data_IF_606060555409
#
_entry.id   IF_606060555409
#
_cell.length_a   1.000
_cell.length_b   1.000
_cell.length_c   1.000
_cell.angle_alpha   90.00
_cell.angle_beta   90.00
_cell.angle_gamma   90.00
#
_symmetry.space_group_name_H-M   'P 1'
#
loop_
_entity.id
_entity.type
_entity.pdbx_description
1 polymer ?
#
# COMPACT_ATOMS: atom_id res chain seq x y z
N UNK A 1 11.99 -10.98 -24.50
CA UNK A 1 10.58 -11.07 -24.04
C UNK A 1 10.80 -12.38 -23.11
N UNK A 2 11.68 -13.69 -24.29
CA UNK A 2 11.82 -15.52 -23.30
C UNK A 2 12.77 -14.92 -21.87
N UNK A 3 13.46 -13.80 -21.79
CA UNK A 3 14.38 -13.61 -20.82
C UNK A 3 13.80 -13.18 -19.78
N UNK A 4 12.57 -11.83 -19.93
CA UNK A 4 11.75 -11.71 -19.12
C UNK A 4 10.60 -12.67 -19.09
N UNK A 5 10.61 -13.06 -19.24
CA UNK A 5 9.22 -14.33 -19.11
C UNK A 5 9.53 -15.36 -17.91
N UNK A 6 10.70 -15.24 -17.93
CA UNK A 6 11.88 -16.60 -17.10
C UNK A 6 11.92 -15.46 -15.83
N UNK A 7 11.82 -14.70 -15.53
CA UNK A 7 12.26 -13.70 -14.52
C UNK A 7 11.02 -14.28 -13.39
N UNK A 8 11.53 -14.69 -12.13
CA UNK A 8 10.94 -14.98 -11.06
C UNK A 8 10.83 -13.71 -10.18
N UNK A 9 12.23 -12.80 -9.73
CA UNK A 9 11.93 -12.12 -8.85
C UNK A 9 12.43 -10.78 -9.88
N UNK A 10 11.71 -10.00 -10.48
CA UNK A 10 11.59 -8.94 -11.00
C UNK A 10 12.77 -7.71 -10.67
N UNK A 11 12.16 -7.10 -9.44
CA UNK A 11 13.34 -5.78 -8.83
C UNK A 11 14.65 -6.62 -8.79
N UNK A 12 14.67 -7.90 -8.19
CA UNK A 12 16.00 -8.04 -8.05
C UNK A 12 16.90 -8.47 -9.74
N UNK A 13 16.58 -9.26 -10.33
CA UNK A 13 17.25 -8.99 -11.91
C UNK A 13 17.01 -8.15 -12.77
N UNK A 14 16.83 -7.03 -12.33
CA UNK A 14 16.52 -5.71 -13.25
C UNK A 14 17.91 -4.96 -12.25
N UNK A 15 18.44 -5.36 -10.99
CA UNK A 15 19.63 -4.23 -10.61
C UNK A 15 20.64 -5.39 -10.82
N UNK A 16 20.55 -6.85 -10.86
CA UNK A 16 21.77 -7.96 -11.58
C UNK A 16 22.26 -7.39 -12.62
N UNK A 17 21.08 -7.34 -13.85
CA UNK A 17 21.44 -6.63 -14.76
C UNK A 17 22.32 -5.08 -15.46
N UNK A 18 21.90 -4.18 -14.22
CA UNK A 18 22.66 -3.33 -14.04
C UNK A 18 23.95 -3.19 -13.98
N UNK A 19 24.29 -4.19 -12.68
CA UNK A 19 25.52 -4.37 -12.23
C UNK A 19 25.98 -5.36 -13.91
N UNK A 20 25.65 -5.78 -13.76
CA UNK A 20 26.19 -7.02 -15.60
C UNK A 20 26.48 -5.92 -16.53
N UNK A 21 26.09 -4.76 -16.57
CA UNK A 21 25.91 -3.83 -17.68
C UNK A 21 26.59 -2.76 -17.17
N UNK A 22 27.30 -2.51 -16.07
CA UNK A 22 27.70 -1.70 -15.60
C UNK A 22 27.19 -0.16 -15.63
N UNK A 23 25.84 -0.26 -15.22
CA UNK A 23 24.98 0.89 -15.52
C UNK A 23 23.53 1.01 -14.38
N UNK A 24 23.23 2.61 -14.07
CA UNK A 24 22.25 2.27 -13.51
C UNK A 24 21.19 2.47 -13.50
N UNK A 25 20.78 2.38 -14.55
CA UNK A 25 19.76 2.45 -16.08
C UNK A 25 19.64 1.16 -16.78
N UNK A 26 18.23 0.92 -16.83
CA UNK A 26 18.30 -0.16 -17.75
C UNK A 26 16.99 -0.25 -18.96
N UNK A 27 17.36 -0.53 -20.34
CA UNK A 27 15.54 -0.70 -20.92
C UNK A 27 15.57 -1.85 -21.25
N UNK A 28 14.46 -2.21 -21.27
CA UNK A 28 13.48 -3.29 -22.25
C UNK A 28 12.85 -3.37 -22.90
N UNK A 29 13.08 -3.42 -24.42
CA UNK A 29 12.50 -3.69 -25.25
C UNK A 29 11.43 -4.40 -25.76
N UNK A 30 10.45 -3.96 -25.59
CA UNK A 30 8.71 -5.46 -26.28
C UNK A 30 8.33 -4.72 -27.11
N UNK A 31 7.56 -5.36 -28.34
CA UNK A 31 6.87 -5.00 -29.41
C UNK A 31 6.43 -3.84 -29.19
N UNK A 32 6.71 -2.53 -29.57
CA UNK A 32 5.76 -1.11 -29.32
C UNK A 32 5.74 -0.92 -27.82
N UNK A 33 6.78 -1.11 -27.37
CA UNK A 33 6.45 -0.94 -25.78
C UNK A 33 8.66 -0.61 -25.38
N UNK A 34 8.80 0.29 -24.36
CA UNK A 34 10.06 0.73 -24.36
C UNK A 34 9.90 0.60 -22.65
N UNK A 35 10.62 0.17 -22.04
CA UNK A 35 10.44 -0.14 -20.74
C UNK A 35 12.08 0.73 -20.35
N UNK A 36 12.17 1.19 -19.37
CA UNK A 36 12.95 1.98 -18.04
C UNK A 36 13.25 1.59 -17.08
N UNK A 37 14.35 0.84 -16.15
CA UNK A 37 13.69 0.87 -14.92
C UNK A 37 15.33 1.23 -14.45
N UNK A 38 14.95 1.75 -12.97
CA UNK A 38 16.08 2.94 -12.70
C UNK A 38 16.53 2.39 -11.31
N UNK A 39 17.47 2.10 -11.26
CA UNK A 39 18.08 1.51 -10.22
C UNK A 39 18.81 2.11 -9.20
N UNK A 40 19.13 3.38 -9.54
CA UNK A 40 20.11 4.04 -8.47
C UNK A 40 19.29 5.46 -7.51
N UNK A 41 19.37 5.65 -6.75
CA UNK A 41 18.61 7.11 -6.08
C UNK A 41 19.10 8.16 -7.61
N UNK A 42 20.28 8.49 -7.31
CA UNK A 42 20.61 9.57 -8.67
C UNK A 42 19.48 9.76 -9.59
N UNK A 43 19.37 8.08 -10.37
CA UNK A 43 18.18 8.50 -11.77
C UNK A 43 17.18 8.73 -11.11
N UNK A 44 16.22 8.25 -9.87
CA UNK A 44 15.26 8.34 -9.70
C UNK A 44 15.10 9.89 -9.59
N UNK A 45 16.02 10.11 -8.50
CA UNK A 45 15.63 12.20 -8.17
C UNK A 45 15.83 12.93 -9.73
N UNK A 46 16.73 12.52 -10.75
CA UNK A 46 16.69 13.51 -11.93
C UNK A 46 15.56 13.24 -12.53
N UNK A 47 14.92 12.41 -12.58
CA UNK A 47 13.90 11.81 -13.72
C UNK A 47 12.34 11.82 -12.97
N UNK A 48 12.21 11.64 -11.89
CA UNK A 48 10.79 11.06 -11.72
C UNK A 48 10.82 12.48 -10.35
N UNK A 49 11.63 12.55 -9.78
CA UNK A 49 11.95 14.29 -9.21
C UNK A 49 11.88 15.91 -9.55
N UNK A 50 12.85 15.87 -10.40
CA UNK A 50 13.46 16.99 -10.98
C UNK A 50 12.48 17.32 -11.79
N UNK A 51 12.64 16.35 -12.56
CA UNK A 51 12.12 16.04 -14.60
C UNK A 51 10.33 15.56 -14.43
N UNK A 52 9.63 16.14 -12.88
CA UNK A 52 8.57 15.53 -12.76
C UNK A 52 7.50 15.88 -13.57
N UNK A 53 7.24 16.67 -14.13
CA UNK A 53 6.94 16.83 -15.36
C UNK A 53 6.53 16.59 -16.69
N UNK A 54 7.97 15.75 -16.84
CA UNK A 54 7.92 14.92 -18.24
C UNK A 54 7.75 12.95 -17.33
N UNK A 55 7.83 12.76 -16.55
CA UNK A 55 7.73 11.39 -16.19
C UNK A 55 6.66 11.15 -14.99
N UNK A 56 5.86 12.11 -14.95
CA UNK A 56 4.35 11.75 -13.53
C UNK A 56 3.45 11.05 -14.85
N UNK A 57 3.25 11.35 -15.87
CA UNK A 57 1.79 10.34 -16.62
C UNK A 57 1.96 8.86 -16.40
N UNK A 58 0.89 8.25 -16.79
CA UNK A 58 0.55 6.87 -16.52
C UNK A 58 0.72 5.84 -18.02
N UNK A 59 1.60 4.63 -17.83
CA UNK A 59 1.19 3.78 -19.04
C UNK A 59 -0.41 3.39 -19.31
N UNK A 60 -0.93 3.68 -20.51
CA UNK A 60 -1.96 3.04 -21.10
C UNK A 60 -1.69 1.16 -21.00
N UNK A 61 -1.93 0.20 -20.13
CA UNK A 61 -2.15 -1.13 -19.96
C UNK A 61 -3.11 -1.74 -20.08
N UNK A 62 -3.71 -2.39 -21.06
CA UNK A 62 -5.16 -2.76 -21.62
C UNK A 62 -5.88 -3.84 -20.45
N UNK A 63 -5.46 -4.57 -19.55
CA UNK A 63 -5.68 -5.71 -18.76
C UNK A 63 -5.89 -5.06 -17.78
N UNK A 64 -5.43 -3.57 -17.03
CA UNK A 64 -6.17 -2.91 -15.69
C UNK A 64 -6.95 -1.79 -16.37
N UNK A 65 -6.52 -0.83 -17.39
CA UNK A 65 -7.18 0.40 -17.96
C UNK A 65 -8.46 0.16 -18.75
N UNK A 66 -8.71 -1.04 -19.38
CA UNK A 66 -9.36 -1.16 -20.38
C UNK A 66 -10.87 -1.08 -20.14
N UNK A 67 -12.20 -0.75 -20.18
CA UNK A 67 -13.24 -0.95 -19.66
C UNK A 67 -13.60 -2.46 -20.10
N UNK A 68 -13.29 -2.98 -21.61
CA UNK A 68 -13.35 -4.21 -21.94
C UNK A 68 -13.25 -5.07 -21.17
N UNK A 69 -12.06 -5.00 -20.29
CA UNK A 69 -11.21 -6.07 -18.84
C UNK A 69 -11.85 -5.37 -17.92
N UNK A 70 -10.83 -4.85 -17.32
CA UNK A 70 -10.93 -5.03 -15.48
C UNK A 70 -11.67 -3.24 -15.59
N UNK A 71 -10.97 -2.10 -15.75
CA UNK A 71 -11.79 -0.91 -15.73
C UNK A 71 -11.36 0.16 -14.69
N UNK A 72 -9.98 -0.17 -14.09
CA UNK A 72 -9.26 0.83 -13.62
C UNK A 72 -8.72 2.05 -14.05
N UNK A 73 -9.14 2.18 -15.33
CA UNK A 73 -8.26 3.56 -15.88
C UNK A 73 -8.69 4.95 -14.99
N UNK A 74 -9.58 4.91 -14.32
CA UNK A 74 -10.36 6.19 -14.00
C UNK A 74 -9.59 5.94 -12.06
N UNK A 75 -8.71 5.67 -11.69
CA UNK A 75 -8.45 5.17 -10.22
C UNK A 75 -7.06 6.37 -10.43
N UNK A 76 -6.95 7.01 -8.86
CA UNK A 76 -6.40 8.45 -8.98
C UNK A 76 -4.24 7.36 -9.38
N UNK A 77 -4.18 6.41 -8.79
CA UNK A 77 -2.85 5.55 -8.93
C UNK A 77 -2.55 5.36 -10.53
N UNK A 78 -3.48 5.26 -11.25
CA UNK A 78 -3.29 4.96 -12.88
C UNK A 78 -3.36 5.74 -13.82
N UNK A 79 -4.40 6.69 -13.13
CA UNK A 79 -5.25 7.75 -14.64
C UNK A 79 -3.87 8.49 -14.85
N UNK A 80 -4.02 9.04 -16.06
CA UNK A 80 -2.91 9.66 -16.58
C UNK A 80 -3.26 11.49 -16.11
N UNK A 81 -1.58 11.97 -16.58
CA UNK A 81 -1.50 13.10 -15.62
C UNK A 81 -2.36 14.00 -16.38
N UNK A 82 -3.33 14.60 -15.77
CA UNK A 82 -4.45 15.72 -16.49
C UNK A 82 -5.72 16.59 -15.35
N UNK A 83 -6.41 17.32 -15.77
CA UNK A 83 -7.27 17.83 -15.12
C UNK A 83 -8.20 16.60 -13.46
N UNK A 84 -8.67 15.37 -14.55
CA UNK A 84 -8.70 14.58 -13.61
C UNK A 84 -8.10 14.10 -12.19
N UNK A 85 -7.16 13.68 -12.46
CA UNK A 85 -6.12 13.45 -11.69
C UNK A 85 -5.82 14.66 -10.44
N UNK A 86 -5.42 15.41 -11.08
CA UNK A 86 -5.59 16.73 -10.20
C UNK A 86 -6.28 16.86 -9.10
N UNK A 87 -7.80 16.94 -9.91
CA UNK A 87 -9.03 17.01 -9.01
C UNK A 87 -8.80 15.98 -7.74
N UNK A 88 -8.56 14.50 -8.28
CA UNK A 88 -8.79 13.57 -7.66
C UNK A 88 -7.08 13.68 -6.33
N UNK A 89 -6.28 14.38 -6.85
CA UNK A 89 -4.90 14.13 -5.94
C UNK A 89 -5.49 15.44 -4.72
N UNK A 90 -6.21 16.63 -5.51
CA UNK A 90 -6.37 17.96 -4.65
C UNK A 90 -7.75 16.87 -3.44
N UNK A 91 -8.64 16.53 -3.77
CA UNK A 91 -9.44 15.95 -2.96
C UNK A 91 -9.30 14.98 -2.11
N UNK A 92 -8.24 13.93 -2.10
CA UNK A 92 -7.55 13.34 -1.29
C UNK A 92 -6.26 14.28 -0.30
N UNK A 93 -5.75 15.04 -0.65
CA UNK A 93 -4.76 16.13 -0.07
C UNK A 93 -6.04 16.84 1.12
N UNK A 94 -6.79 16.95 1.14
CA UNK A 94 -7.93 17.76 1.47
C UNK A 94 -7.98 16.73 2.67
N UNK A 95 -7.93 15.55 3.32
CA UNK A 95 -8.13 14.98 4.17
C UNK A 95 -6.80 14.20 4.55
N UNK A 96 -6.09 13.46 3.59
CA UNK A 96 -4.67 12.72 3.50
C UNK A 96 -3.12 13.50 3.79
N UNK A 97 -3.42 15.04 4.33
CA UNK A 97 -2.06 15.66 4.22
C UNK A 97 -1.83 15.80 6.08
N UNK A 98 -0.85 16.43 6.16
CA UNK A 98 -0.31 15.79 7.79
C UNK A 98 -1.49 16.16 8.54
N UNK A 99 -1.64 17.52 9.12
CA UNK A 99 -3.19 18.37 9.73
C UNK A 99 -4.16 17.20 9.75
N UNK A 100 -5.02 17.09 8.31
CA UNK A 100 -5.72 15.80 8.92
C UNK A 100 -5.90 14.55 8.83
N UNK A 101 -4.53 14.46 9.04
CA UNK A 101 -4.31 12.93 9.23
C UNK A 101 -4.14 13.01 10.86
N UNK A 102 -3.80 14.18 11.49
CA UNK A 102 -4.00 13.98 12.78
C UNK A 102 -5.15 13.98 13.68
N UNK A 103 -6.28 14.93 12.77
CA UNK A 103 -7.50 14.83 13.21
C UNK A 103 -7.64 13.45 13.35
N UNK A 104 -7.61 12.46 12.98
CA UNK A 104 -8.29 11.02 12.71
C UNK A 104 -7.79 9.95 13.94
N UNK A 105 -6.31 10.54 14.32
CA UNK A 105 -5.69 9.88 15.39
C UNK A 105 -6.66 8.74 16.66
N UNK A 106 -7.45 9.71 17.01
CA UNK A 106 -8.39 9.05 17.90
C UNK A 106 -9.13 7.58 17.30
N UNK A 107 -9.68 7.44 15.84
CA UNK A 107 -9.69 6.83 15.37
C UNK A 107 -9.00 5.85 15.39
N UNK A 108 -7.81 6.18 14.51
CA UNK A 108 -6.81 4.88 14.27
C UNK A 108 -6.40 4.45 15.63
N UNK A 109 -5.94 5.21 16.84
CA UNK A 109 -5.44 4.70 18.28
C UNK A 109 -7.26 3.32 18.66
N UNK A 110 -8.35 3.79 18.77
CA UNK A 110 -9.48 3.37 19.12
C UNK A 110 -9.30 1.58 18.07
N UNK A 111 -9.24 1.85 16.80
CA UNK A 111 -9.20 0.52 16.32
C UNK A 111 -8.23 -0.45 16.29
N UNK A 112 -6.78 0.21 16.36
CA UNK A 112 -5.80 -0.36 16.91
C UNK A 112 -6.08 -0.89 18.54
N UNK A 113 -6.09 -0.35 19.01
CA UNK A 113 -6.59 -1.22 20.54
C UNK A 113 -7.49 -2.39 20.75
N UNK A 114 -8.67 -1.59 20.06
CA UNK A 114 -9.54 -3.20 19.64
C UNK A 114 -9.02 -4.17 18.64
N UNK A 115 -8.41 -4.09 18.16
CA UNK A 115 -7.33 -5.11 17.46
C UNK A 115 -6.43 -5.49 18.64
N UNK A 116 -6.03 -5.41 19.34
CA UNK A 116 -4.98 -5.68 20.37
C UNK A 116 -5.88 -6.92 21.31
N UNK A 117 -7.82 -6.30 21.40
CA UNK A 117 -8.13 -6.98 22.32
C UNK A 117 -8.51 -8.37 21.53
N UNK A 118 -8.70 -8.32 20.32
CA UNK A 118 -9.21 -9.54 19.37
C UNK A 118 -8.29 -10.46 19.46
N UNK A 119 -7.03 -9.77 19.01
CA UNK A 119 -5.45 -11.05 19.10
C UNK A 119 -5.26 -11.42 20.57
N UNK A 120 -5.59 -10.74 21.98
CA UNK A 120 -5.63 -10.92 22.78
C UNK A 120 -6.14 -12.72 23.12
N UNK A 121 -7.42 -12.33 22.37
CA UNK A 121 -8.72 -13.35 22.92
C UNK A 121 -8.05 -14.72 21.66
N UNK A 122 -7.55 -14.23 20.26
CA UNK A 122 -7.48 -15.18 19.60
C UNK A 122 -6.10 -14.89 18.77
N UNK A 123 -4.68 -15.14 19.16
CA UNK A 123 -3.61 -15.15 18.88
C UNK A 123 -2.89 -15.77 18.04
N UNK A 124 -3.66 -16.58 17.44
CA UNK A 124 -3.49 -17.74 16.00
C UNK A 124 -4.24 -16.89 14.70
N UNK A 125 -5.16 -16.00 14.66
CA UNK A 125 -6.05 -15.27 13.75
C UNK A 125 -5.25 -13.93 13.75
N UNK A 126 -4.29 -13.69 13.95
CA UNK A 126 -3.50 -12.36 14.06
C UNK A 126 -3.84 -11.93 12.74
N UNK A 127 -3.58 -12.66 11.58
CA UNK A 127 -3.39 -12.34 10.10
C UNK A 127 -4.64 -11.70 9.38
N UNK A 128 -5.76 -12.46 10.09
CA UNK A 128 -7.01 -12.19 9.73
C UNK A 128 -7.58 -10.59 10.63
N UNK A 129 -7.33 -10.59 11.34
CA UNK A 129 -7.25 -9.64 12.33
C UNK A 129 -6.83 -7.95 12.02
N UNK A 130 -5.41 -8.07 11.82
CA UNK A 130 -5.19 -7.12 11.20
C UNK A 130 -5.55 -6.51 9.72
N UNK A 131 -5.89 -7.33 8.96
CA UNK A 131 -7.13 -7.45 7.96
C UNK A 131 -8.56 -6.65 8.34
N UNK A 132 -8.71 -7.04 8.77
CA UNK A 132 -10.19 -6.58 9.84
C UNK A 132 -9.94 -5.15 10.29
N UNK A 133 -9.28 -5.00 11.38
CA UNK A 133 -8.77 -3.58 11.76
C UNK A 133 -8.61 -2.00 10.55
N UNK A 134 -7.71 -2.65 9.73
CA UNK A 134 -7.18 -1.99 8.38
C UNK A 134 -8.45 -1.44 7.54
N UNK A 135 -9.25 -2.72 7.15
CA UNK A 135 -10.50 -2.60 6.55
C UNK A 135 -11.64 -1.53 6.84
N UNK A 136 -11.85 -2.45 8.23
CA UNK A 136 -13.24 -1.76 8.69
C UNK A 136 -13.25 0.03 9.58
N UNK A 137 -11.51 0.08 9.84
CA UNK A 137 -11.08 1.19 10.09
C UNK A 137 -11.28 1.97 8.45
N UNK A 138 -11.19 1.86 7.44
CA UNK A 138 -11.10 2.88 6.08
C UNK A 138 -12.60 2.15 5.84
N UNK A 139 -13.33 1.56 6.16
CA UNK A 139 -14.96 1.83 5.61
C UNK A 139 -15.20 2.52 6.36
N UNK A 140 -14.95 3.25 7.73
CA UNK A 140 -15.55 3.51 8.56
C UNK A 140 -15.50 5.12 8.54
N UNK A 141 -14.01 5.41 8.07
CA UNK A 141 -13.21 6.60 7.73
C UNK A 141 -13.37 6.72 6.74
N UNK A 142 -13.70 6.52 5.47
CA UNK A 142 -13.99 6.99 3.72
C UNK A 142 -15.64 6.83 3.90
N UNK A 143 -16.42 6.03 4.15
CA UNK A 143 -17.99 5.57 3.74
C UNK A 143 -18.81 5.84 5.47
N UNK A 144 -18.10 5.88 6.07
CA UNK A 144 -18.94 5.81 7.80
C UNK A 144 -19.70 4.76 7.79
N UNK A 145 -19.13 3.80 7.05
CA UNK A 145 -19.88 2.51 6.98
C UNK A 145 -19.21 1.56 8.29
N UNK A 146 -19.77 1.23 9.65
CA UNK A 146 -19.77 0.00 10.08
C UNK A 146 -19.78 -1.40 9.81
N UNK A 147 -18.48 -1.81 9.61
CA UNK A 147 -18.31 -3.40 9.50
C UNK A 147 -18.73 -4.84 10.64
N UNK A 148 -19.96 -4.99 11.02
CA UNK A 148 -20.49 -5.69 11.79
C UNK A 148 -19.47 -7.29 12.37
N UNK A 149 -19.53 -7.69 11.43
CA UNK A 149 -18.32 -9.17 11.27
C UNK A 149 -17.44 -9.25 9.59
N UNK A 150 -16.25 -9.90 9.86
CA UNK A 150 -14.75 -10.26 9.08
C UNK A 150 -15.72 -11.08 7.59
N UNK A 151 -17.42 -11.64 7.71
CA UNK A 151 -17.81 -11.89 6.70
C UNK A 151 -18.93 -10.93 5.88
N UNK A 152 -18.62 -9.67 5.93
CA UNK A 152 -18.74 -8.53 5.26
C UNK A 152 -18.73 -8.99 4.01
N UNK A 153 -19.53 -8.42 3.04
CA UNK A 153 -19.02 -9.09 1.90
C UNK A 153 -17.95 -7.76 1.03
N UNK A 154 -17.55 -7.11 1.64
CA UNK A 154 -17.35 -6.07 1.11
C UNK A 154 -15.48 -6.50 1.77
N UNK A 155 -15.18 -6.61 2.62
CA UNK A 155 -13.76 -7.55 3.11
C UNK A 155 -13.55 -8.74 1.22
N UNK A 156 -14.33 -9.13 1.26
CA UNK A 156 -14.07 -10.19 -0.17
C UNK A 156 -13.81 -9.71 -0.99
N UNK A 157 -14.99 -8.31 -1.31
CA UNK A 157 -15.09 -7.77 -2.50
C UNK A 157 -13.62 -6.38 -3.01
N UNK A 158 -13.67 -6.43 -1.48
CA UNK A 158 -11.83 -5.49 -1.96
C UNK A 158 -10.98 -6.13 -2.15
N UNK A 159 -10.55 -7.52 -1.34
CA UNK A 159 -9.59 -8.22 -1.73
C UNK A 159 -9.29 -8.98 -2.89
N UNK A 160 -10.53 -9.33 -3.62
CA UNK A 160 -10.50 -9.72 -5.23
C UNK A 160 -10.53 -8.70 -6.00
N UNK A 161 -11.05 -7.71 -5.43
CA UNK A 161 -10.63 -6.18 -6.67
C UNK A 161 -9.03 -5.71 -6.93
N UNK A 162 -8.20 -5.62 -5.54
CA UNK A 162 -7.06 -5.19 -5.33
C UNK A 162 -6.50 -6.39 -6.21
N UNK A 163 -6.68 -7.35 -5.66
CA UNK A 163 -6.01 -8.81 -5.88
C UNK A 163 -5.57 -8.82 -7.60
N UNK A 164 -6.46 -8.73 -8.02
CA UNK A 164 -6.99 -8.46 -9.52
C UNK A 164 -6.13 -7.13 -10.05
N UNK A 165 -6.36 -6.22 -9.55
CA UNK A 165 -5.16 -4.97 -9.95
C UNK A 165 -4.02 -5.18 -9.78
N UNK A 166 -3.03 -5.87 -8.58
CA UNK A 166 -1.73 -6.23 -8.68
C UNK A 166 -1.25 -6.98 -9.51
N UNK A 167 -2.08 -7.87 -10.45
CA UNK A 167 -1.77 -8.72 -11.42
C UNK A 167 -2.18 -8.48 -12.66
N UNK A 168 -2.68 -7.68 -12.77
CA UNK A 168 -3.32 -6.95 -14.04
C UNK A 168 -2.09 -5.42 -14.75
N UNK A 169 -1.64 -4.70 -13.47
CA UNK A 169 -0.85 -4.16 -13.92
C UNK A 169 0.29 -4.46 -14.12
N UNK A 170 1.18 -5.56 -13.55
CA UNK A 170 2.45 -6.15 -13.97
C UNK A 170 2.57 -6.48 -15.50
N UNK A 171 2.96 -5.69 -16.19
CA UNK A 171 2.93 -5.96 -17.95
C UNK A 171 3.18 -7.29 -18.28
N UNK A 172 4.14 -7.91 -17.81
CA UNK A 172 4.52 -9.41 -18.48
C UNK A 172 3.33 -10.37 -18.07
N UNK A 173 2.48 -10.01 -17.19
CA UNK A 173 1.78 -11.19 -16.46
C UNK A 173 0.89 -11.24 -17.61
N UNK A 174 0.09 -10.66 -18.59
CA UNK A 174 -0.55 -10.83 -19.75
C UNK A 174 0.06 -10.53 -21.29
N UNK A 175 -0.44 -11.19 -21.86
CA UNK A 175 -0.08 -10.92 -23.26
C UNK A 175 -0.79 -9.48 -23.86
N UNK A 176 -1.59 -9.20 -23.55
CA UNK A 176 -2.82 -8.47 -23.63
C UNK A 176 -2.23 -6.98 -23.45
N UNK A 177 -1.38 -6.59 -22.36
CA UNK A 177 -0.59 -5.24 -22.15
C UNK A 177 0.54 -5.43 -22.85
N UNK A 178 0.88 -6.03 -24.44
CA UNK A 178 1.69 -5.90 -24.75
C UNK A 178 0.89 -6.06 -26.46
N UNK A 179 0.04 -6.88 -26.73
CA UNK A 179 -0.65 -6.70 -27.55
C UNK A 179 -1.61 -6.50 -27.74
N UNK A 180 -1.77 -4.88 -27.33
CA UNK A 180 -3.12 -4.39 -27.18
C UNK A 180 -4.57 -4.75 -27.86
N UNK A 181 -4.34 -5.37 -29.18
CA UNK A 181 -5.78 -5.29 -29.94
C UNK A 181 -6.02 -6.85 -29.58
N UNK A 182 -5.64 -7.25 -28.43
CA UNK A 182 -5.68 -9.27 -27.76
C UNK A 182 -6.95 -8.93 -27.17
N UNK A 183 -7.31 -7.11 -26.35
CA UNK A 183 -8.97 -7.12 -25.82
C UNK A 183 -9.86 -7.06 -26.36
N UNK A 184 -10.00 -6.97 -27.97
CA UNK A 184 -11.38 -7.35 -28.50
C UNK A 184 -11.52 -8.56 -28.92
N UNK A 185 -10.65 -9.14 -28.95
CA UNK A 185 -10.63 -11.03 -28.77
C UNK A 185 -12.18 -11.48 -28.19
N UNK A 186 -12.96 -11.89 -28.74
CA UNK A 186 -14.09 -12.63 -28.04
C UNK A 186 -13.67 -14.03 -26.88
N UNK A 187 -14.31 -13.52 -25.66
CA UNK A 187 -14.23 -14.88 -24.59
C UNK A 187 -14.09 -16.09 -25.07
N UNK A 188 -15.12 -16.40 -26.19
CA UNK A 188 -15.08 -17.91 -26.52
C UNK A 188 -14.20 -18.21 -27.28
N UNK A 189 -12.76 -17.65 -27.98
CA UNK A 189 -11.84 -18.15 -28.63
C UNK A 189 -10.80 -18.66 -27.88
N UNK A 190 -10.55 -19.76 -28.14
CA UNK A 190 -9.08 -20.85 -27.87
C UNK A 190 -8.11 -19.58 -27.34
N UNK A 191 -7.87 -19.91 -26.14
CA UNK A 191 -6.70 -18.99 -25.26
C UNK A 191 -7.01 -17.61 -24.82
N UNK A 192 -8.24 -17.36 -24.84
CA UNK A 192 -8.42 -15.91 -23.97
C UNK A 192 -9.42 -16.28 -22.87
N UNK A 193 -8.88 -17.52 -22.09
CA UNK A 193 -9.66 -17.98 -20.24
C UNK A 193 -9.31 -16.50 -19.57
N UNK A 194 -8.07 -16.01 -19.76
CA UNK A 194 -7.99 -14.75 -18.89
C UNK A 194 -8.60 -13.57 -18.87
N UNK A 195 -9.61 -13.64 -19.99
CA UNK A 195 -11.06 -12.50 -20.00
C UNK A 195 -11.94 -12.79 -18.78
N UNK A 196 -12.34 -13.85 -18.66
CA UNK A 196 -12.94 -14.71 -17.54
C UNK A 196 -12.61 -14.00 -16.13
N UNK A 197 -11.40 -14.17 -15.50
CA UNK A 197 -10.46 -13.61 -14.93
C UNK A 197 -10.86 -12.01 -14.71
N UNK A 198 -10.37 -11.23 -15.84
CA UNK A 198 -10.68 -10.19 -15.68
C UNK A 198 -12.26 -9.25 -15.25
N UNK A 199 -13.29 -10.34 -16.10
CA UNK A 199 -14.62 -10.21 -15.83
C UNK A 199 -15.17 -10.45 -14.42
N UNK A 200 -14.63 -11.38 -13.63
CA UNK A 200 -14.39 -11.41 -12.16
C UNK A 200 -14.01 -10.42 -11.43
N UNK A 201 -13.10 -9.55 -11.97
CA UNK A 201 -12.19 -8.58 -11.28
C UNK A 201 -12.77 -7.48 -11.30
N UNK A 202 -13.59 -6.72 -13.09
CA UNK A 202 -14.31 -6.03 -13.03
C UNK A 202 -15.89 -5.95 -12.34
N UNK A 203 -16.35 -7.28 -12.15
CA UNK A 203 -17.61 -6.96 -11.25
C UNK A 203 -17.40 -6.63 -9.38
N UNK A 204 -16.12 -7.47 -8.86
CA UNK A 204 -15.67 -7.27 -7.90
C UNK A 204 -15.08 -5.69 -7.63
N UNK A 205 -14.50 -5.23 -8.52
CA UNK A 205 -14.04 -3.73 -8.54
C UNK A 205 -15.05 -2.67 -8.94
N UNK A 206 -16.30 -2.99 -9.47
CA UNK A 206 -17.61 -2.35 -9.62
C UNK A 206 -18.39 -2.18 -8.57
N UNK A 207 -18.64 -3.80 -7.88
CA UNK A 207 -19.33 -3.62 -6.28
C UNK A 207 -18.54 -3.00 -5.29
N UNK A 208 -16.76 -2.90 -5.14
CA UNK A 208 -15.81 -2.18 -4.30
C UNK A 208 -16.38 -0.37 -4.24
N UNK A 209 -16.82 -0.11 -5.54
CA UNK A 209 -16.45 1.05 -5.82
C UNK A 209 -18.32 1.71 -5.43
N UNK A 210 -19.47 1.02 -6.04
CA UNK A 210 -20.72 1.36 -6.16
C UNK A 210 -21.21 0.74 -4.81
N UNK A 211 -21.15 -0.31 -3.87
CA UNK A 211 -21.78 -0.73 -2.98
C UNK A 211 -21.68 0.22 -1.60
N UNK A 212 -20.44 0.87 -1.02
CA UNK A 212 -20.41 1.83 -0.10
C UNK A 212 -20.69 2.90 -0.40
N UNK A 213 -20.50 3.08 -1.77
CA UNK A 213 -20.60 4.67 -1.85
C UNK A 213 -22.14 4.96 -1.87
N UNK A 214 -22.86 3.87 -2.80
CA UNK A 214 -24.48 4.47 -2.56
C UNK A 214 -25.13 4.49 -1.37
N UNK A 215 -24.41 3.21 -0.62
CA UNK A 215 -24.63 3.30 1.13
C UNK A 215 -24.52 4.36 1.76
N UNK A 216 -23.35 5.14 1.28
CA UNK A 216 -23.35 6.63 2.13
C UNK A 216 -24.02 7.47 1.58
N UNK A 217 -24.48 7.62 0.31
CA UNK A 217 -25.87 8.61 0.12
C UNK A 217 -26.90 8.10 0.33
N UNK A 218 -27.38 6.91 0.33
CA UNK A 218 -29.10 6.81 0.98
C UNK A 218 -29.08 7.13 2.30
N UNK A 219 -27.92 6.75 3.11
CA UNK A 219 -27.94 7.44 4.68
C UNK A 219 -27.89 8.74 4.44
N UNK A 220 -27.96 9.57 3.71
CA UNK A 220 -27.81 11.14 3.86
C UNK A 220 -29.01 11.57 3.40
N UNK A 221 -29.47 11.00 2.31
CA UNK A 221 -30.49 11.04 2.35
C UNK A 221 -32.02 10.95 2.75
N UNK A 222 -31.59 9.60 3.92
CA UNK A 222 -32.85 9.72 5.05
C UNK A 222 -32.77 10.44 5.94
N UNK A 223 -31.57 11.27 5.91
CA UNK A 223 -31.91 12.41 7.07
C UNK A 223 -30.93 11.53 8.67
N UNK A 224 -30.10 10.59 7.85
CA UNK A 224 -29.10 9.54 9.08
C UNK A 224 -27.62 10.73 8.90
N UNK A 225 -26.93 10.84 10.23
CA UNK A 225 -26.37 11.68 10.18
C UNK A 225 -24.97 10.42 9.60
N UNK A 226 -24.01 10.80 8.74
CA UNK A 226 -22.91 9.86 8.43
C UNK A 226 -21.71 10.90 8.44
N UNK A 227 -20.81 10.68 9.43
CA UNK A 227 -19.37 11.08 9.27
C UNK A 227 -18.74 10.54 8.88
N UNK A 228 -18.34 11.11 7.17
CA UNK A 228 -16.92 10.38 6.69
C UNK A 228 -16.71 11.25 5.39
N UNK A 229 -15.18 11.13 4.78
CA UNK A 229 -14.71 11.73 3.85
C UNK A 229 -15.69 11.70 3.02
N UNK A 230 -16.25 10.72 2.28
CA UNK A 230 -16.99 10.83 1.35
C UNK A 230 -18.38 11.82 1.77
N UNK A 231 -19.02 11.76 3.21
CA UNK A 231 -20.21 12.89 2.92
C UNK A 231 -19.79 13.97 3.07
N UNK A 232 -18.36 14.61 3.91
CA UNK A 232 -17.53 15.90 3.81
C UNK A 232 -17.78 16.30 2.20
N UNK A 233 -17.28 15.56 1.36
CA UNK A 233 -17.00 15.36 -0.44
C UNK A 233 -18.13 16.07 -0.74
N UNK A 234 -19.31 15.02 -0.64
CA UNK A 234 -20.57 15.08 -1.17
C UNK A 234 -21.23 16.98 -1.00
N UNK A 235 -21.12 16.51 0.77
CA UNK A 235 -21.67 18.06 0.77
C UNK A 235 -21.10 19.46 0.02
N UNK A 236 -19.83 19.17 0.37
CA UNK A 236 -18.69 20.61 -0.13
C UNK A 236 -18.88 20.68 -1.56
N UNK A 237 -19.25 19.52 -2.37
CA UNK A 237 -18.97 19.68 -3.62
C UNK A 237 -20.22 19.59 -4.80
N UNK A 238 -21.38 19.03 -4.02
CA UNK A 238 -22.34 18.89 -4.67
C UNK A 238 -23.46 18.59 -3.82
N UNK A 239 -23.44 19.40 -2.77
CA UNK A 239 -24.48 19.87 -1.88
C UNK A 239 -25.40 20.88 -2.23
N UNK A 240 -26.64 21.70 -1.73
CA UNK A 240 -27.18 22.36 -2.29
C UNK A 240 -26.83 23.83 -2.58
N UNK A 241 -25.61 24.29 -2.00
CA UNK A 241 -24.94 25.45 -2.06
C UNK A 241 -23.67 24.93 -2.01
N UNK A 242 -22.85 24.40 -3.12
CA UNK A 242 -21.75 24.20 -3.03
C UNK A 242 -20.50 24.86 -2.62
N UNK A 243 -19.50 24.42 -2.22
CA UNK A 243 -18.55 25.27 -1.77
C UNK A 243 -17.62 25.84 -2.68
N UNK A 244 -17.81 25.09 -3.68
CA UNK A 244 -16.49 25.29 -4.90
C UNK A 244 -17.18 24.91 -6.60
N UNK A 245 -17.77 25.93 -7.20
CA UNK A 245 -18.27 25.93 -8.31
C UNK A 245 -17.27 24.56 -9.45
N UNK A 246 -18.37 24.05 -9.48
CA UNK A 246 -17.69 23.07 -10.66
C UNK A 246 -17.74 22.55 -12.36
N UNK A 247 -16.69 23.12 -13.07
CA UNK A 247 -17.00 23.26 -14.31
C UNK A 247 -17.61 21.90 -15.43
N UNK A 248 -17.21 20.90 -14.39
CA UNK A 248 -17.28 19.79 -15.06
C UNK A 248 -19.04 19.07 -14.82
N UNK A 249 -19.93 18.69 -15.50
CA UNK A 249 -20.93 17.96 -14.96
C UNK A 249 -21.45 17.34 -13.73
N UNK A 250 -22.11 17.33 -12.83
CA UNK A 250 -22.33 16.53 -11.76
C UNK A 250 -22.38 15.29 -12.02
N UNK A 251 -22.87 14.42 -13.28
CA UNK A 251 -22.47 13.19 -12.77
C UNK A 251 -20.82 12.66 -13.30
N UNK A 252 -19.93 13.35 -13.96
CA UNK A 252 -18.95 13.41 -14.11
C UNK A 252 -18.11 13.97 -12.72
N UNK A 253 -18.42 14.74 -11.82
CA UNK A 253 -17.90 15.05 -10.69
C UNK A 253 -18.11 14.06 -9.44
N UNK A 254 -19.29 13.32 -9.53
CA UNK A 254 -19.95 11.82 -8.87
C UNK A 254 -18.86 10.40 -9.09
N UNK A 255 -18.68 10.17 -10.67
CA UNK A 255 -17.87 9.37 -10.88
C UNK A 255 -16.51 9.45 -9.95
N UNK A 256 -15.95 11.00 -10.38
CA UNK A 256 -14.63 11.59 -10.04
C UNK A 256 -14.59 11.19 -8.19
N UNK A 257 -15.41 11.75 -7.42
CA UNK A 257 -15.55 11.36 -6.12
C UNK A 257 -15.86 9.56 -5.71
N UNK A 258 -16.22 9.18 -6.19
CA UNK A 258 -16.23 7.63 -6.17
C UNK A 258 -15.46 6.96 -6.48
N UNK A 259 -14.59 7.26 -7.62
CA UNK A 259 -13.17 6.63 -7.62
C UNK A 259 -12.09 7.22 -6.66
N UNK A 260 -12.14 8.22 -5.74
CA UNK A 260 -11.00 9.00 -4.65
C UNK A 260 -11.82 7.92 -3.33
N UNK A 261 -12.95 7.87 -3.08
CA UNK A 261 -13.44 7.10 -1.86
C UNK A 261 -12.65 5.33 -2.41
N UNK A 262 -13.16 4.74 -3.08
CA UNK A 262 -13.24 3.85 -3.62
C UNK A 262 -11.58 3.29 -3.88
N UNK A 263 -10.77 4.44 -4.18
CA UNK A 263 -9.29 4.06 -4.39
C UNK A 263 -8.53 3.84 -3.31
N UNK A 264 -8.80 4.94 -2.23
CA UNK A 264 -8.50 4.98 -0.74
C UNK A 264 -8.67 3.78 -0.21
N UNK A 265 -10.03 3.12 -0.39
CA UNK A 265 -10.25 2.05 0.43
C UNK A 265 -9.45 0.83 -0.20
N UNK A 266 -9.34 0.71 -1.51
CA UNK A 266 -8.48 -0.17 -2.24
C UNK A 266 -7.06 0.01 -2.20
N UNK A 267 -6.51 1.07 -1.63
CA UNK A 267 -4.74 1.19 -1.32
C UNK A 267 -4.66 1.08 -0.33
N UNK A 268 -5.40 1.16 1.11
CA UNK A 268 -5.33 1.46 2.31
C UNK A 268 -5.65 -0.32 2.87
N UNK A 269 -6.22 -1.48 2.21
CA UNK A 269 -6.89 -2.21 2.71
C UNK A 269 -5.97 -3.56 2.63
N UNK A 270 -4.64 -3.45 2.00
CA UNK A 270 -3.55 -4.22 1.91
C UNK A 270 -2.65 -3.97 2.37
N UNK A 271 -1.80 -2.51 1.88
CA UNK A 271 -0.75 -2.06 2.46
C UNK A 271 0.06 -1.84 3.38
N UNK A 272 -0.81 -1.15 4.72
CA UNK A 272 -0.67 -1.49 6.01
C UNK A 272 -0.06 -2.61 6.60
N UNK A 273 -1.42 -3.79 6.07
CA UNK A 273 -1.57 -5.04 6.73
C UNK A 273 -0.33 -6.10 6.17
N UNK A 274 0.05 -5.72 4.53
CA UNK A 274 1.47 -6.04 4.85
C UNK A 274 2.92 -5.54 5.33
N UNK A 275 2.88 -3.99 5.93
CA UNK A 275 3.73 -3.47 6.39
C UNK A 275 3.42 -4.29 8.11
N UNK A 276 2.53 -4.51 8.75
CA UNK A 276 2.24 -5.05 10.03
C UNK A 276 2.24 -6.19 10.13
N UNK A 277 2.43 -7.09 9.07
CA UNK A 277 2.70 -8.60 8.89
C UNK A 277 4.71 -8.47 8.86
N UNK A 278 5.14 -7.53 8.23
CA UNK A 278 6.15 -7.24 8.07
C UNK A 278 7.18 -7.07 9.36
N UNK A 279 6.59 -6.31 9.90
CA UNK A 279 6.68 -5.73 11.49
C UNK A 279 6.48 -7.49 12.10
N UNK A 280 5.86 -7.70 12.42
CA UNK A 280 5.51 -9.23 13.35
C UNK A 280 6.49 -10.21 13.03
N UNK A 281 6.20 -10.31 11.89
CA UNK A 281 7.48 -11.20 11.22
C UNK A 281 8.89 -11.10 12.34
N UNK A 282 9.40 -9.83 11.97
CA UNK A 282 10.48 -9.12 12.30
C UNK A 282 10.81 -9.09 13.66
N UNK A 283 9.48 -9.02 14.56
CA UNK A 283 9.49 -9.43 16.33
C UNK A 283 9.64 -10.62 16.47
N UNK A 284 9.09 -11.49 15.52
CA UNK A 284 9.16 -13.14 15.91
C UNK A 284 10.95 -13.58 15.50
N UNK A 285 11.13 -13.16 14.53
CA UNK A 285 12.84 -13.45 14.08
C UNK A 285 13.51 -12.65 15.38
N UNK A 286 13.75 -11.74 15.55
CA UNK A 286 14.43 -10.69 15.97
C UNK A 286 14.63 -10.17 17.77
N UNK A 287 13.99 -11.26 18.38
CA UNK A 287 13.78 -11.05 20.65
C UNK A 287 14.91 -9.60 20.65
N UNK A 288 15.88 -10.09 20.53
CA UNK A 288 16.63 -8.68 21.08
C UNK A 288 16.01 -7.56 20.59
N UNK A 289 15.87 -6.85 19.78
CA UNK A 289 15.26 -6.13 19.33
C UNK A 289 14.35 -5.30 19.96
N UNK A 290 12.82 -6.43 20.24
CA UNK A 290 12.01 -6.22 20.66
C UNK A 290 11.90 -6.25 21.85
N UNK A 291 12.62 -6.87 22.77
CA UNK A 291 13.15 -6.34 24.36
C UNK A 291 13.98 -4.96 24.24
N UNK A 292 14.75 -4.37 23.29
CA UNK A 292 15.58 -3.48 23.14
C UNK A 292 13.86 -2.25 23.34
N UNK A 293 13.09 -2.54 22.75
CA UNK A 293 11.91 -1.55 21.91
C UNK A 293 10.56 -1.55 23.39
N UNK A 294 11.13 -2.47 24.05
CA UNK A 294 9.85 -2.66 25.07
C UNK A 294 10.58 -1.92 26.32
N UNK A 295 12.00 -1.78 26.69
CA UNK A 295 12.82 -1.21 26.91
C UNK A 295 12.30 0.43 27.27
N UNK A 296 12.25 0.74 25.52
CA UNK A 296 12.05 2.23 25.58
C UNK A 296 10.98 2.56 26.11
N UNK A 297 9.99 1.43 25.56
CA UNK A 297 8.29 2.34 26.06
C UNK A 297 8.40 1.71 27.15
N UNK A 298 8.94 1.24 27.64
CA UNK A 298 8.58 1.11 29.69
C UNK A 298 9.34 2.43 30.03
N UNK A 299 10.18 2.44 30.16
CA UNK A 299 10.66 3.78 30.40
C UNK A 299 10.12 5.39 30.44
N UNK A 300 9.59 5.54 29.10
CA UNK A 300 9.04 6.47 28.23
C UNK A 300 7.19 7.18 28.52
N UNK A 301 6.74 5.60 28.65
CA UNK A 301 5.22 5.49 28.77
C UNK A 301 5.00 4.93 30.23
N UNK A 302 5.36 4.21 30.54
CA UNK A 302 5.13 3.40 32.09
C UNK A 302 4.11 2.57 31.93
N UNK A 303 2.57 2.66 32.19
CA UNK A 303 1.80 1.80 32.71
C UNK A 303 0.43 2.16 31.73
N UNK A 304 0.46 2.91 30.59
CA UNK A 304 -0.46 3.50 29.63
C UNK A 304 0.29 2.61 28.02
N UNK A 305 -0.95 2.23 27.45
CA UNK A 305 -1.07 2.32 25.91
C UNK A 305 -0.25 3.53 25.27
N UNK A 306 0.63 3.46 24.99
CA UNK A 306 1.18 4.40 23.48
C UNK A 306 0.04 5.09 22.99
N UNK A 307 0.35 6.42 22.52
CA UNK A 307 -0.51 7.24 21.62
C UNK A 307 0.23 8.01 20.51
N UNK A 308 -0.47 7.94 19.67
CA UNK A 308 0.56 9.21 18.31
C UNK A 308 0.99 10.10 18.86
N UNK A 309 0.58 10.89 19.48
CA UNK A 309 1.25 11.91 20.33
C UNK A 309 3.07 11.75 20.82
N UNK A 310 3.12 10.06 21.47
CA UNK A 310 3.67 9.93 22.00
C UNK A 310 5.28 9.71 20.91
N UNK A 311 4.96 9.52 19.25
CA UNK A 311 5.93 9.53 18.38
C UNK A 311 7.24 9.65 18.31
N UNK A 312 7.26 11.26 19.09
CA UNK A 312 9.05 11.79 18.80
C UNK A 312 9.43 11.49 20.04
N UNK A 313 8.80 11.16 21.27
CA UNK A 313 9.38 10.30 22.56
C UNK A 313 9.69 8.61 22.22
N UNK A 314 9.36 8.21 21.42
CA UNK A 314 9.54 6.42 20.86
C UNK A 314 10.53 6.36 19.84
N UNK A 315 12.12 7.35 19.61
CA UNK A 315 12.94 6.89 18.86
C UNK A 315 13.24 5.77 18.40
N UNK A 316 13.43 4.46 19.05
CA UNK A 316 13.85 3.05 18.61
C UNK A 316 12.73 2.40 17.96
N UNK A 317 11.90 2.74 18.42
CA UNK A 317 10.30 2.57 17.70
C UNK A 317 9.95 3.28 16.26
N UNK A 318 10.66 4.33 16.26
CA UNK A 318 10.14 4.86 14.84
C UNK A 318 11.49 4.39 13.94
N UNK A 319 12.22 3.68 14.31
CA UNK A 319 13.04 3.61 13.44
C UNK A 319 13.28 1.98 13.12
N UNK A 320 12.34 1.26 13.85
CA UNK A 320 11.94 0.12 13.69
C UNK A 320 10.61 -0.05 12.61
N UNK A 321 10.03 0.98 12.58
CA UNK A 321 9.25 1.36 11.45
C UNK A 321 9.64 1.28 9.94
N UNK A 322 10.98 2.81 10.09
CA UNK A 322 11.58 2.67 9.09
C UNK A 322 12.23 1.49 8.55
N UNK A 323 13.06 0.52 9.30
CA UNK A 323 13.21 -0.53 9.25
C UNK A 323 11.99 -1.55 8.13
N UNK A 324 10.90 -1.48 9.27
CA UNK A 324 10.32 -2.31 8.62
C UNK A 324 9.65 -2.37 7.07
N UNK A 325 9.81 -1.11 6.82
CA UNK A 325 9.32 -0.22 5.47
C UNK A 325 10.39 -0.44 4.62
N UNK A 326 11.47 -0.67 4.90
CA UNK A 326 13.31 -0.52 4.16
C UNK A 326 13.31 -2.68 3.77
N UNK A 327 13.55 -3.60 5.05
CA UNK A 327 14.42 -4.80 4.90
C UNK A 327 12.92 -5.41 3.52
N UNK A 328 11.60 -5.02 3.90
CA UNK A 328 10.44 -6.12 2.93
C UNK A 328 9.92 -5.18 2.40
N UNK A 329 10.10 -3.63 1.31
CA UNK A 329 9.64 -3.14 1.27
C UNK A 329 8.31 -3.72 -0.05
N UNK A 330 6.73 -2.90 0.24
CA UNK A 330 5.80 -3.60 -0.06
C UNK A 330 5.59 -3.36 -1.57
N UNK A 331 6.25 -2.50 -2.19
CA UNK A 331 5.78 -1.55 -3.47
C UNK A 331 7.38 -2.07 -4.15
N UNK A 332 7.90 -2.88 -4.27
CA UNK A 332 9.45 -3.10 -5.16
C UNK A 332 9.91 -2.14 -6.11
N UNK A 333 8.74 -2.25 -7.04
CA UNK A 333 9.48 -1.31 -8.78
C UNK A 333 8.11 -0.49 -8.29
N UNK A 334 7.46 0.12 -7.39
CA UNK A 334 6.42 0.92 -7.33
C UNK A 334 5.68 0.96 -8.37
N UNK A 335 4.47 2.14 -9.04
CA UNK A 335 3.58 1.91 -9.67
C UNK A 335 4.35 2.80 -11.19
N UNK A 336 3.65 1.66 -11.91
CA UNK A 336 4.91 2.55 -13.59
C UNK A 336 4.47 3.91 -13.69
N UNK A 337 5.64 4.77 -13.89
CA UNK A 337 5.28 5.78 -14.73
C UNK A 337 5.19 5.82 -16.71
N UNK A 338 4.64 6.83 -16.88
CA UNK A 338 4.98 7.23 -18.53
C UNK A 338 6.38 8.39 -18.59
N UNK A 339 6.96 8.51 -19.76
CA UNK A 339 7.40 9.36 -20.29
C UNK A 339 6.48 10.22 -21.24
N UNK A 340 6.32 11.25 -21.27
CA UNK A 340 5.16 12.40 -21.75
C UNK A 340 6.09 13.03 -23.15
N UNK A 341 7.48 13.12 -23.41
CA UNK A 341 7.76 13.69 -24.61
C UNK A 341 9.49 12.78 -24.55
N UNK A 342 10.47 12.86 -25.86
CA UNK A 342 11.35 12.31 -25.68
C UNK A 342 12.41 12.92 -24.73
N UNK A 343 12.92 12.23 -24.09
CA UNK A 343 14.11 13.28 -23.50
C UNK A 343 15.41 12.62 -23.40
N UNK A 344 16.46 12.81 -22.28
CA UNK A 344 18.18 12.46 -22.84
C UNK A 344 18.70 12.53 -21.20
N UNK A 345 18.92 11.46 -20.87
CA UNK A 345 19.77 11.09 -19.70
C UNK A 345 21.11 10.03 -19.56
N UNK A 346 22.35 11.05 -19.46
CA UNK A 346 23.54 10.36 -19.26
C UNK A 346 23.84 9.64 -20.64
N UNK A 347 23.54 10.29 -21.50
CA UNK A 347 23.65 10.39 -22.90
C UNK A 347 22.79 9.00 -23.75
N UNK A 348 21.64 8.61 -22.81
CA UNK A 348 20.64 7.84 -22.98
C UNK A 348 19.32 8.35 -23.62
N UNK A 349 19.02 7.96 -24.96
CA UNK A 349 17.84 8.56 -25.41
C UNK A 349 16.51 7.56 -24.57
N UNK A 350 15.32 8.51 -24.23
CA UNK A 350 14.39 8.22 -23.62
C UNK A 350 12.96 8.35 -24.15
N UNK A 351 12.50 7.53 -24.69
CA UNK A 351 11.07 7.56 -26.33
C UNK A 351 9.96 8.49 -25.41
N UNK A 352 9.12 8.98 -26.03
CA UNK A 352 7.93 9.34 -25.81
C UNK A 352 7.41 8.01 -25.57
N UNK A 353 6.59 7.66 -24.16
CA UNK A 353 5.17 6.90 -24.08
C UNK A 353 6.37 5.67 -23.70
N UNK A 354 7.80 5.71 -23.09
CA UNK A 354 8.46 4.81 -22.39
C UNK A 354 7.51 4.74 -21.26
N UNK A 355 7.37 3.23 -20.64
CA UNK A 355 7.04 2.81 -19.37
C UNK A 355 8.44 3.25 -18.33
N UNK A 356 8.45 4.20 -17.32
CA UNK A 356 9.77 4.20 -17.03
C UNK A 356 8.96 3.60 -14.62
N UNK A 357 10.03 2.52 -14.81
CA UNK A 357 9.89 2.04 -13.42
C UNK A 357 10.94 2.50 -12.01
N UNK A 358 10.64 2.72 -11.02
CA UNK A 358 11.33 3.27 -10.23
C UNK A 358 11.66 2.04 -9.53
N UNK A 359 13.31 1.35 -8.84
CA UNK A 359 13.28 0.09 -8.52
C UNK A 359 13.47 0.42 -6.95
N UNK A 360 12.23 0.57 -6.11
CA UNK A 360 12.45 0.89 -4.71
C UNK A 360 13.27 -0.35 -4.04
N UNK A 361 13.23 -1.59 -4.23
CA UNK A 361 14.01 -2.49 -3.55
C UNK A 361 15.24 -2.58 -4.08
N UNK A 362 15.84 -1.97 -5.46
CA UNK A 362 17.35 -1.74 -5.60
C UNK A 362 17.65 -0.73 -4.43
N UNK A 363 16.92 0.59 -4.77
CA UNK A 363 17.43 1.80 -3.68
C UNK A 363 17.33 1.00 -1.88
N UNK A 364 16.51 0.35 -1.52
CA UNK A 364 16.00 0.20 0.08
C UNK A 364 17.07 -1.44 0.34
N UNK A 365 18.11 -2.16 -1.41
CA UNK A 365 18.52 -2.90 -0.99
C UNK A 365 20.30 -2.74 -1.23
N UNK A 366 20.48 -1.36 -1.23
CA UNK A 366 21.69 -0.86 -1.75
C UNK A 366 22.66 -0.76 -0.57
N UNK A 367 24.08 -1.25 -0.88
CA UNK A 367 24.78 -1.97 0.38
C UNK A 367 25.61 -0.34 1.17
N UNK A 368 26.00 0.21 0.00
CA UNK A 368 26.39 1.54 -0.09
C UNK A 368 25.60 2.55 1.13
N UNK A 369 23.96 2.57 0.98
CA UNK A 369 23.06 3.21 1.84
C UNK A 369 22.60 2.41 3.14
N UNK A 370 22.33 1.38 2.67
CA UNK A 370 22.26 0.19 3.38
C UNK A 370 23.12 -1.08 4.12
N UNK A 371 24.02 -0.64 5.11
CA UNK A 371 24.94 -1.58 5.13
C UNK A 371 24.39 -3.08 5.99
N UNK A 372 24.55 -4.17 5.17
CA UNK A 372 23.89 -5.76 4.99
C UNK A 372 22.31 -5.44 4.94
N UNK A 373 21.71 -5.17 3.87
CA UNK A 373 20.42 -4.95 3.44
C UNK A 373 19.61 -6.09 3.82
N UNK A 374 20.31 -7.18 3.86
CA UNK A 374 19.18 -8.48 4.08
C UNK A 374 19.10 -8.59 5.94
N UNK A 375 19.48 -8.00 6.83
CA UNK A 375 19.70 -7.76 8.23
C UNK A 375 18.82 -7.29 8.59
N UNK A 376 17.60 -7.42 9.52
CA UNK A 376 16.56 -6.27 9.83
C UNK A 376 17.77 -5.56 10.88
N UNK A 377 17.51 -4.33 10.83
CA UNK A 377 18.58 -3.91 12.24
C UNK A 377 18.40 -2.54 11.75
N UNK A 378 17.21 -1.59 13.12
CA UNK A 378 16.94 -0.59 13.52
C UNK A 378 17.73 0.38 13.19
N UNK A 379 18.79 -0.33 14.05
CA UNK A 379 19.94 0.69 14.24
C UNK A 379 20.95 1.61 13.52
N UNK A 380 20.94 1.32 11.63
CA UNK A 380 21.30 1.90 10.70
C UNK A 380 20.69 3.41 10.60
N UNK A 381 19.51 3.59 11.38
CA UNK A 381 19.09 4.78 11.28
C UNK A 381 19.42 5.52 12.42
N UNK A 382 20.32 5.40 13.47
CA UNK A 382 20.98 6.39 14.23
C UNK A 382 22.08 7.38 13.49
N UNK A 383 22.57 7.19 12.25
CA UNK A 383 23.22 7.89 11.33
C UNK A 383 21.78 8.71 10.79
N UNK A 384 21.51 10.04 10.92
CA UNK A 384 20.68 10.62 10.02
C UNK A 384 20.93 11.30 8.36
N UNK A 385 22.14 10.98 8.24
CA UNK A 385 22.25 10.62 6.74
C UNK A 385 21.82 9.53 5.59
N UNK A 386 21.11 8.48 6.38
CA UNK A 386 20.72 7.73 6.12
C UNK A 386 19.35 7.63 6.07
N UNK A 387 18.77 8.25 4.67
CA UNK A 387 17.47 8.29 4.08
C UNK A 387 16.49 7.12 4.10
N UNK A 388 15.45 7.53 4.42
CA UNK A 388 13.77 6.81 4.52
C UNK A 388 13.53 6.20 3.15
N UNK A 389 13.23 4.64 3.30
CA UNK A 389 13.67 4.01 2.13
C UNK A 389 11.80 4.50 0.94
N UNK A 390 12.19 4.56 0.12
CA UNK A 390 11.37 5.00 -0.96
C UNK A 390 10.27 4.10 -1.37
N UNK A 391 9.74 3.92 0.17
CA UNK A 391 8.32 3.04 0.46
C UNK A 391 7.33 3.31 -0.25
N UNK A 392 6.68 4.62 -0.24
CA UNK A 392 5.61 5.37 -1.15
C UNK A 392 5.53 6.04 -2.12
N UNK A 393 7.18 6.29 -2.80
CA UNK A 393 6.79 5.95 -4.42
C UNK A 393 7.99 7.26 -4.35
N UNK A 394 7.70 8.17 -5.46
CA UNK A 394 8.53 9.22 -5.71
C UNK A 394 7.93 10.65 -6.79
N UNK A 395 8.38 11.66 -6.24
CA UNK A 395 7.88 13.04 -6.84
C UNK A 395 6.44 13.24 -7.26
N UNK A 396 5.76 13.83 -7.78
CA UNK A 396 4.45 14.21 -7.83
C UNK A 396 3.01 13.43 -7.68
N UNK A 397 4.05 11.36 -7.86
CA UNK A 397 3.07 10.74 -7.78
C UNK A 397 3.33 10.08 -6.88
N UNK A 398 4.08 10.74 -5.28
CA UNK A 398 4.18 10.02 -3.86
C UNK A 398 2.52 9.64 -3.70
N UNK A 399 2.18 8.69 -2.83
CA UNK A 399 1.11 7.92 -1.66
C UNK A 399 0.70 9.45 -1.21
N UNK A 400 -0.48 9.63 -1.58
CA UNK A 400 -1.42 10.65 -0.77
C UNK A 400 -1.38 10.11 0.47
N UNK A 401 -1.57 8.58 0.70
CA UNK A 401 -1.79 8.39 2.23
C UNK A 401 -0.87 8.13 3.35
N UNK A 402 0.27 8.50 3.36
CA UNK A 402 1.94 8.65 3.53
C UNK A 402 1.87 8.75 4.79
N UNK A 403 1.29 9.87 5.54
CA UNK A 403 1.00 10.26 7.03
C UNK A 403 -0.04 9.34 7.99
N UNK A 404 -1.15 8.96 7.14
CA UNK A 404 -2.07 7.92 7.50
C UNK A 404 -1.22 6.29 7.67
N UNK A 405 -0.89 5.64 6.51
CA UNK A 405 -0.42 4.61 6.89
C UNK A 405 0.91 4.43 8.08
N UNK A 406 1.39 5.34 7.73
CA UNK A 406 3.06 5.52 9.00
C UNK A 406 2.10 5.46 10.45
N UNK A 407 1.11 6.70 10.83
CA UNK A 407 0.63 6.67 12.14
C UNK A 407 -0.23 5.05 12.27
N UNK A 408 -0.97 4.47 10.99
CA UNK A 408 -1.30 3.10 11.36
C UNK A 408 -0.61 2.12 11.76
N UNK A 409 0.49 2.40 11.47
CA UNK A 409 1.67 1.17 11.44
C UNK A 409 2.66 1.40 13.10
N UNK A 410 3.02 2.72 13.05
CA UNK A 410 3.56 3.36 14.27
C UNK A 410 2.85 3.14 15.54
N UNK A 411 1.59 3.06 15.67
CA UNK A 411 0.70 2.85 16.62
C UNK A 411 0.21 2.12 16.68
N UNK A 412 0.42 0.73 15.83
CA UNK A 412 -0.17 -0.72 16.11
C UNK A 412 1.27 -1.67 16.82
N UNK A 413 2.12 -1.10 16.13
CA UNK A 413 3.79 -1.30 16.12
C UNK A 413 4.24 -1.19 17.77
N UNK A 414 3.98 -0.08 17.86
CA UNK A 414 4.29 0.56 19.35
C UNK A 414 3.47 -0.17 20.28
N UNK A 415 2.09 -0.61 20.03
CA UNK A 415 0.99 -1.10 20.80
C UNK A 415 1.19 -2.61 21.30
N UNK A 416 1.65 -3.77 19.81
CA UNK A 416 2.07 -4.67 19.60
C UNK A 416 3.65 -4.91 21.10
N UNK A 417 4.35 -4.42 20.69
CA UNK A 417 5.14 -3.93 21.29
C UNK A 417 5.58 -3.72 23.07
N UNK A 418 4.17 -3.04 23.35
CA UNK A 418 3.96 -2.34 24.77
C UNK A 418 2.99 -3.40 25.46
N UNK A 419 2.38 -4.34 24.45
CA UNK A 419 1.84 -5.59 25.57
C UNK A 419 1.75 -7.22 24.87
N UNK A 420 2.59 -7.20 24.17
CA UNK A 420 2.91 -8.54 23.92
C UNK A 420 4.41 -8.78 23.84
N UNK A 421 4.80 -9.90 24.13
CA UNK A 421 5.98 -10.59 23.78
C UNK A 421 5.67 -11.71 22.14
N UNK A 422 6.24 -11.40 21.21
CA UNK A 422 5.81 -11.81 19.85
C UNK A 422 7.40 -12.99 19.75
N UNK A 423 6.95 -14.63 19.56
CA UNK A 423 8.03 -15.37 19.50
C UNK A 423 7.54 -16.23 18.30
N UNK A 424 9.15 -17.00 17.86
CA UNK A 424 8.67 -17.72 16.75
C UNK A 424 7.42 -19.01 16.97
N UNK A 425 6.41 -20.14 16.76
CA UNK A 425 5.91 -20.86 17.92
C UNK A 425 6.37 -21.75 17.30
N UNK A 426 5.87 -22.97 18.07
CA UNK A 426 6.84 -24.27 18.31
C UNK A 426 5.27 -25.56 18.05
N UNK A 427 5.57 -26.66 17.07
CA UNK A 427 4.68 -27.64 16.80
C UNK A 427 4.19 -27.97 18.47
N UNK A 428 3.85 -29.06 18.45
CA UNK A 428 3.67 -29.77 19.29
C UNK A 428 4.58 -30.78 20.06
N UNK A 429 5.64 -30.82 19.04
CA UNK A 429 6.68 -31.92 19.44
C UNK A 429 7.59 -31.07 19.96
N UNK A 430 7.52 -29.42 20.00
CA UNK A 430 8.66 -28.56 20.61
C UNK A 430 9.32 -27.64 19.67
N UNK A 431 9.22 -28.56 18.45
CA UNK A 431 10.38 -27.80 17.45
C UNK A 431 9.48 -26.60 16.56
N UNK A 432 10.31 -25.65 16.30
CA UNK A 432 10.00 -24.36 15.77
C UNK A 432 9.58 -24.64 14.67
N UNK A 433 8.49 -23.85 14.47
CA UNK A 433 7.62 -23.85 12.86
C UNK A 433 8.67 -22.55 12.24
N UNK A 434 8.99 -22.89 11.21
CA UNK A 434 10.38 -21.85 10.42
C UNK A 434 9.12 -20.89 9.95
N UNK A 435 9.62 -19.74 10.39
CA UNK A 435 8.95 -18.72 9.93
C UNK A 435 9.65 -17.94 7.70
N UNK A 436 8.75 -17.61 7.59
CA UNK A 436 8.69 -17.34 5.97
C UNK A 436 10.07 -16.30 5.88
N UNK A 437 11.09 -16.36 5.07
CA UNK A 437 12.28 -15.59 4.54
C UNK A 437 12.04 -14.55 3.59
N UNK A 438 10.65 -15.75 2.38
CA UNK A 438 10.58 -14.74 1.01
C UNK A 438 9.49 -14.20 1.41
N UNK A 439 9.15 -13.38 0.05
CA UNK A 439 7.85 -12.55 -0.33
C UNK A 439 7.07 -12.77 -1.27
N UNK A 440 5.82 -12.78 -1.59
CA UNK A 440 5.41 -12.79 -3.18
C UNK A 440 5.72 -12.18 -4.05
N UNK A 441 5.61 -13.04 -5.10
CA UNK A 441 6.68 -12.89 -7.00
C UNK A 441 5.38 -12.50 -7.40
N UNK A 442 5.73 -11.71 -8.92
CA UNK A 442 4.68 -11.40 -10.01
C UNK A 442 3.73 -10.63 -9.27
N UNK A 443 3.23 -9.74 -8.80
CA UNK A 443 1.85 -9.10 -8.03
C UNK A 443 2.90 -7.60 -7.79
N UNK A 444 1.99 -6.64 -7.57
CA UNK A 444 2.20 -5.34 -7.83
C UNK A 444 2.90 -5.13 -5.76
N UNK A 445 2.11 -5.81 -5.14
CA UNK A 445 2.18 -5.93 -3.91
C UNK A 445 3.06 -7.03 -3.17
N UNK A 446 4.10 -6.74 -2.05
CA UNK A 446 4.94 -8.01 -1.91
C UNK A 446 4.54 -8.12 -0.54
N UNK A 447 3.84 -9.27 -0.60
CA UNK A 447 3.41 -9.57 0.99
C UNK A 447 4.50 -10.90 1.26
N UNK A 448 4.43 -10.93 2.74
CA UNK A 448 5.47 -12.04 3.84
C UNK A 448 3.95 -13.67 3.68
N UNK A 449 4.04 -14.31 3.67
CA UNK A 449 3.38 -15.49 3.35
C UNK A 449 2.79 -15.45 4.61
N UNK A 450 1.43 -16.12 4.83
CA UNK A 450 1.04 -16.46 5.98
C UNK A 450 1.93 -17.31 6.83
N UNK A 451 1.72 -16.93 8.70
CA UNK A 451 2.74 -17.42 8.78
C UNK A 451 2.26 -17.34 10.35
N UNK A 452 2.54 -18.28 11.18
CA UNK A 452 2.01 -18.54 13.05
C UNK A 452 3.35 -18.28 13.46
N UNK A 453 2.86 -17.15 14.63
CA UNK A 453 3.86 -16.85 15.60
C UNK A 453 2.93 -16.95 17.25
N UNK A 454 3.58 -17.31 18.40
CA UNK A 454 3.47 -17.01 19.55
C UNK A 454 3.14 -15.79 19.59
N UNK A 455 2.00 -14.95 19.74
CA UNK A 455 1.99 -13.70 20.31
C UNK A 455 1.42 -13.44 21.76
N UNK A 456 1.70 -13.59 22.99
CA UNK A 456 1.47 -13.65 24.00
C UNK A 456 1.65 -12.48 25.38
N UNK A 457 0.76 -11.87 26.17
CA UNK A 457 0.93 -10.84 27.25
C UNK A 457 2.39 -10.93 27.50
N UNK A 458 2.61 -9.72 27.91
CA UNK A 458 3.98 -9.89 28.76
C UNK A 458 3.89 -9.88 30.29
N UNK A 459 2.77 -9.70 30.45
CA UNK A 459 2.69 -9.99 31.67
C UNK A 459 0.99 -9.48 31.77
N UNK A 460 0.79 -10.53 33.38
CA UNK A 460 -0.86 -10.38 33.85
C UNK A 460 -1.16 -9.23 33.39
N UNK A 461 -0.50 -7.93 34.17
CA UNK A 461 -1.00 -6.43 34.19
C UNK A 461 -0.89 -5.79 32.57
N UNK A 462 -0.33 -6.38 31.83
CA UNK A 462 -0.50 -6.49 30.38
C UNK A 462 -1.59 -6.95 29.75
N UNK A 463 -2.17 -7.99 30.20
CA UNK A 463 -3.17 -8.68 29.64
C UNK A 463 -4.31 -7.64 30.21
N UNK A 464 -4.66 -7.94 31.25
CA UNK A 464 -5.28 -6.14 31.98
C UNK A 464 -5.67 -5.37 31.58
N UNK A 465 -4.65 -4.70 31.04
CA UNK A 465 -4.52 -3.09 30.73
C UNK A 465 -5.31 -3.68 29.30
N UNK A 466 -4.56 -4.50 28.39
CA UNK A 466 -5.56 -4.73 27.04
C UNK A 466 -7.22 -5.03 27.12
N UNK A 467 -7.99 -5.92 28.58
CA UNK A 467 -8.87 -6.03 28.97
C UNK A 467 -10.03 -4.91 29.04
N UNK A 468 -9.36 -4.12 29.73
CA UNK A 468 -9.81 -3.20 30.63
C UNK A 468 -10.27 -1.79 29.98
N UNK A 469 -9.26 -1.62 28.90
CA UNK A 469 -9.26 -0.70 28.00
C UNK A 469 -10.91 -0.20 27.14
N UNK A 470 -11.39 0.43 27.14
CA UNK A 470 -12.92 0.75 27.09
C UNK A 470 -13.96 0.58 27.88
N UNK A 471 -13.90 0.24 29.12
CA UNK A 471 -15.09 -0.06 30.27
C UNK A 471 -15.17 1.55 30.82
#
# INVERSE_FOLDING_TARGET
MRAMMSIVDEPRAYRDWGLELGSDIISITLPGQVIIVLNSQEAVDELLVKRSSIYSDRPYIPMTSSDNLTGWGNHTAIIGYGERWRFQRKVMHEVLQKDASDERWPLIERDSRLALQRILANPDNFNQELRWMTGSMLLMAVYGYEATSMDDSLFKTVEIATKGFGQAVVVPNFLVNTFHWLQYVPEWFPGAAWKAKANVWRHQKDRMLHVPFEWTKDKMLTGTEVHSMLSTWLNKYMGEEPEEESTVPAAELEDRLRWVAGGMFAAGSNTSVSALRTFILAMAMHPDIQTKAQAEIDSVIGTRLPELADQDSLPYVQRIVKETLRWKITLPLALPHACTQDDTYKGYHIPKGAIVLGNAWALSNNPDTYPEPERFNPDRFLDPSVPDAPSFGFGRRICPGLHHAEAVIFITAASLLAMFDIRPKEDKTGTLIPLPTETSLKELLRQVPLFECRITPRSEKHERMVREWGV
#
